data_IF_728747599261
#
_entry.id   IF_728747599261
#
_cell.length_a   1.000
_cell.length_b   1.000
_cell.length_c   1.000
_cell.angle_alpha   90.00
_cell.angle_beta   90.00
_cell.angle_gamma   90.00
#
_symmetry.space_group_name_H-M   'P 1'
#
loop_
_entity.id
_entity.type
_entity.pdbx_description
1 polymer ?
#
# COMPACT_ATOMS: atom_id res chain seq x y z
N UNK A 1 -16.70 10.43 -5.91
CA UNK A 1 -16.31 8.90 -4.49
C UNK A 1 -15.81 8.39 -5.02
N UNK A 2 -16.92 7.12 -6.14
CA UNK A 2 -16.92 6.13 -6.30
C UNK A 2 -15.83 5.77 -7.23
N UNK A 3 -15.74 6.90 -8.64
CA UNK A 3 -14.91 7.28 -8.78
C UNK A 3 -13.37 6.75 -8.85
N UNK A 4 -13.13 7.37 -7.15
CA UNK A 4 -11.53 7.49 -6.61
C UNK A 4 -11.47 6.32 -6.08
N UNK A 5 -12.29 5.22 -5.86
CA UNK A 5 -12.45 3.91 -5.29
C UNK A 5 -11.84 3.13 -6.67
N UNK A 6 -12.26 3.37 -7.94
CA UNK A 6 -12.23 2.48 -9.05
C UNK A 6 -10.44 2.31 -9.25
N UNK A 7 -10.24 3.75 -9.37
CA UNK A 7 -8.90 4.07 -9.43
C UNK A 7 -7.79 3.53 -8.77
N UNK A 8 -8.67 3.37 -7.54
CA UNK A 8 -7.14 2.87 -6.11
C UNK A 8 -6.63 1.33 -6.41
N UNK A 9 -7.29 0.82 -6.93
CA UNK A 9 -7.25 -0.93 -7.86
C UNK A 9 -6.42 -1.05 -8.41
N UNK A 10 -5.92 0.01 -9.66
CA UNK A 10 -4.77 0.30 -10.11
C UNK A 10 -3.76 0.75 -10.01
N UNK A 11 -3.78 1.87 -8.96
CA UNK A 11 -2.69 2.33 -7.90
C UNK A 11 -1.98 1.16 -7.02
N UNK A 12 -3.40 0.80 -6.61
CA UNK A 12 -2.55 -0.29 -5.53
C UNK A 12 -1.38 -1.72 -6.24
N UNK A 13 -2.11 -1.81 -7.63
CA UNK A 13 -1.75 -2.69 -8.78
C UNK A 13 0.11 -2.04 -8.64
N UNK A 14 0.17 -0.89 -9.33
CA UNK A 14 1.16 -0.17 -8.90
C UNK A 14 2.16 0.24 -8.17
N UNK A 15 2.04 -0.26 -6.91
CA UNK A 15 2.77 0.02 -6.06
C UNK A 15 2.86 -1.41 -5.82
N UNK A 16 2.56 -2.19 -5.55
CA UNK A 16 2.96 -3.74 -5.34
C UNK A 16 4.42 -3.69 -6.91
N UNK A 17 3.80 -3.30 -7.58
CA UNK A 17 5.37 -3.53 -8.60
C UNK A 17 6.39 -2.74 -8.06
N UNK A 18 6.21 -1.61 -7.62
CA UNK A 18 7.75 -0.80 -7.20
C UNK A 18 7.67 -1.43 -6.06
N UNK A 19 6.78 -1.85 -5.17
CA UNK A 19 7.69 -2.53 -4.10
C UNK A 19 8.55 -3.90 -4.29
N UNK A 20 7.42 -4.63 -5.28
CA UNK A 20 8.35 -5.78 -5.74
C UNK A 20 10.02 -5.64 -6.71
N UNK A 21 10.20 -4.71 -7.20
CA UNK A 21 11.44 -4.07 -7.72
C UNK A 21 12.46 -3.64 -6.73
N UNK A 22 11.82 -2.89 -5.65
CA UNK A 22 12.76 -2.49 -4.39
C UNK A 22 13.47 -3.23 -3.55
N UNK A 23 11.93 -4.58 -3.26
CA UNK A 23 12.51 -5.82 -2.88
C UNK A 23 13.56 -6.56 -3.76
N UNK A 24 13.62 -6.89 -4.83
CA UNK A 24 14.26 -7.30 -5.67
C UNK A 24 16.18 -6.32 -5.72
N UNK A 25 15.82 -5.14 -5.51
CA UNK A 25 17.00 -4.37 -5.98
C UNK A 25 17.54 -4.31 -4.63
N UNK A 26 16.91 -4.19 -2.97
CA UNK A 26 17.46 -4.88 -1.45
C UNK A 26 17.78 -6.18 -1.67
N UNK A 27 17.27 -7.16 -2.29
CA UNK A 27 17.86 -8.50 -2.24
C UNK A 27 19.19 -9.17 -3.20
N UNK A 28 19.56 -8.12 -4.23
CA UNK A 28 20.33 -8.17 -5.36
C UNK A 28 21.83 -7.11 -4.56
N UNK A 29 21.56 -6.39 -3.72
CA UNK A 29 22.61 -5.57 -2.79
C UNK A 29 23.17 -6.54 -1.45
N UNK A 30 22.16 -7.56 -1.59
CA UNK A 30 22.79 -8.72 -0.48
C UNK A 30 23.30 -8.04 1.31
N UNK A 31 24.21 -8.43 1.34
CA UNK A 31 24.56 -7.90 2.75
C UNK A 31 25.32 -6.57 2.63
N UNK A 32 25.03 -5.97 1.79
CA UNK A 32 25.15 -4.39 1.50
C UNK A 32 24.40 -3.74 1.67
N UNK A 33 22.93 -4.09 1.69
CA UNK A 33 21.52 -3.36 1.58
C UNK A 33 21.41 -3.32 3.54
N UNK A 34 21.20 -2.02 3.87
CA UNK A 34 21.49 -1.80 5.28
C UNK A 34 20.01 -2.37 5.90
N UNK A 35 20.12 -2.53 6.89
CA UNK A 35 18.97 -3.26 7.81
C UNK A 35 17.20 -1.84 7.89
N UNK A 36 18.16 -0.91 7.81
CA UNK A 36 16.99 0.20 7.27
C UNK A 36 16.08 -0.22 5.92
N UNK A 37 17.22 -0.70 4.65
CA UNK A 37 16.61 -0.71 3.76
C UNK A 37 15.56 -1.55 3.42
N UNK A 38 15.63 -3.05 4.15
CA UNK A 38 14.73 -4.55 4.63
C UNK A 38 13.59 -3.93 5.09
N UNK A 39 14.02 -3.34 6.16
CA UNK A 39 12.83 -3.03 7.24
C UNK A 39 11.67 -2.21 6.24
N UNK A 40 12.14 -1.39 5.62
CA UNK A 40 11.33 -0.30 4.57
C UNK A 40 10.71 -1.00 3.85
N UNK A 41 11.18 -2.26 2.94
CA UNK A 41 10.73 -2.66 2.30
C UNK A 41 9.60 -3.84 3.01
N UNK A 42 9.69 -4.08 4.31
CA UNK A 42 8.89 -4.55 5.08
C UNK A 42 7.44 -3.84 5.28
N UNK A 43 7.62 -2.23 5.94
CA UNK A 43 6.75 -1.52 6.06
C UNK A 43 6.16 -1.61 4.86
N UNK A 44 6.47 -1.18 3.47
CA UNK A 44 5.62 -0.62 2.66
C UNK A 44 4.90 -1.88 1.60
N UNK A 45 5.39 -2.62 2.10
CA UNK A 45 4.42 -4.53 2.38
C UNK A 45 3.64 -4.80 3.21
N UNK A 46 3.64 -4.37 4.16
CA UNK A 46 2.61 -4.12 5.52
C UNK A 46 1.27 -3.05 5.21
N UNK A 47 1.95 -1.77 4.66
CA UNK A 47 1.15 -0.95 4.22
C UNK A 47 0.36 -1.14 3.06
N UNK A 48 0.83 -1.68 2.34
CA UNK A 48 0.26 -2.10 1.07
C UNK A 48 -1.03 -3.10 1.25
N UNK A 49 -0.40 -4.28 2.20
CA UNK A 49 -1.58 -5.08 2.50
C UNK A 49 -2.52 -4.89 3.18
N UNK A 50 -2.62 -3.85 4.21
CA UNK A 50 -3.60 -2.67 5.19
C UNK A 50 -4.63 -2.46 3.92
N UNK A 51 -4.13 -1.26 2.61
CA UNK A 51 -4.87 -0.88 1.65
C UNK A 51 -5.73 -1.96 0.94
N UNK A 52 -5.08 -3.10 0.63
CA UNK A 52 -5.46 -4.13 -0.61
C UNK A 52 -6.53 -4.35 0.73
N UNK A 53 -6.69 -5.04 1.56
CA UNK A 53 -7.06 -5.78 2.44
C UNK A 53 -8.45 -4.89 2.96
N UNK A 54 -8.26 -3.11 2.64
CA UNK A 54 -9.84 -2.42 3.34
C UNK A 54 -10.53 -1.75 1.92
N UNK A 55 -9.89 -2.09 0.79
CA UNK A 55 -10.47 -1.99 -0.24
C UNK A 55 -11.21 -3.01 -0.77
N UNK A 56 -10.80 -4.74 -0.74
CA UNK A 56 -11.37 -5.83 -0.76
C UNK A 56 -12.26 -5.71 0.18
N UNK A 57 -12.51 -5.16 1.64
CA UNK A 57 -13.73 -5.11 2.33
C UNK A 57 -14.50 -3.86 1.84
N UNK A 58 -14.26 -3.20 1.57
CA UNK A 58 -15.37 -2.07 0.85
C UNK A 58 -15.76 -2.70 -0.05
N UNK A 59 -15.32 -3.19 -1.69
CA UNK A 59 -16.13 -3.66 -2.49
C UNK A 59 -17.33 -5.05 -1.80
N UNK A 60 -16.62 -5.91 -0.37
CA UNK A 60 -17.61 -7.02 -0.43
C UNK A 60 -18.74 -6.70 0.20
N UNK A 61 -18.94 -5.61 0.99
CA UNK A 61 -20.40 -5.25 1.63
C UNK A 61 -20.98 -4.29 0.75
N UNK A 62 -22.21 -3.98 1.10
CA UNK A 62 -23.10 -3.49 0.63
C UNK A 62 -22.92 -1.88 1.00
N UNK A 63 -23.68 -0.91 -0.16
CA UNK A 63 -23.55 0.44 -0.13
C UNK A 63 -23.79 1.28 1.66
N UNK A 64 -24.78 0.80 2.20
CA UNK A 64 -24.56 1.28 3.50
C UNK A 64 -23.33 1.11 4.40
N UNK A 65 -22.86 -0.16 4.46
CA UNK A 65 -21.75 -0.33 5.09
C UNK A 65 -20.41 0.01 4.35
N UNK A 66 -20.46 0.61 3.33
CA UNK A 66 -19.43 0.84 2.65
C UNK A 66 -19.10 2.22 2.79
N UNK A 67 -20.25 3.44 3.29
CA UNK A 67 -20.39 4.03 3.79
C UNK A 67 -19.21 4.74 4.92
N UNK A 68 -19.56 3.42 6.14
CA UNK A 68 -18.60 3.46 7.20
C UNK A 68 -17.03 2.96 7.03
N UNK A 69 -16.72 2.54 5.86
CA UNK A 69 -15.56 1.94 5.77
C UNK A 69 -14.89 2.88 4.86
N UNK A 70 -15.67 4.20 4.15
CA UNK A 70 -14.58 4.74 3.70
C UNK A 70 -13.57 5.63 4.83
N UNK A 71 -13.60 6.31 5.71
CA UNK A 71 -12.40 6.56 6.06
C UNK A 71 -11.48 5.53 6.36
N UNK A 72 -11.24 4.37 6.95
CA UNK A 72 -10.45 3.47 7.16
C UNK A 72 -10.04 3.01 5.75
N UNK A 73 -10.75 3.11 4.76
CA UNK A 73 -9.93 3.19 3.22
C UNK A 73 -9.01 3.89 2.90
N UNK A 74 -9.70 5.51 3.50
CA UNK A 74 -8.97 6.81 2.90
C UNK A 74 -7.36 6.43 3.59
N UNK A 75 -7.60 6.46 5.00
CA UNK A 75 -6.74 6.47 5.99
C UNK A 75 -5.61 5.79 5.59
N UNK A 76 -5.92 4.36 5.04
CA UNK A 76 -4.75 3.29 4.83
C UNK A 76 -4.03 3.51 3.78
N UNK A 77 -4.79 3.95 2.55
CA UNK A 77 -4.72 4.72 1.33
C UNK A 77 -3.58 6.03 1.47
N UNK A 78 -3.84 6.61 2.55
CA UNK A 78 -2.73 7.98 3.02
C UNK A 78 -1.72 7.50 3.62
N UNK A 79 -1.59 6.51 4.59
CA UNK A 79 -0.68 5.83 4.90
C UNK A 79 0.42 5.54 3.61
N UNK A 80 -0.42 4.66 3.06
CA UNK A 80 0.79 4.18 2.01
C UNK A 80 1.46 5.16 1.06
N UNK A 81 0.43 5.94 0.63
CA UNK A 81 0.94 7.07 -0.50
C UNK A 81 2.09 8.07 0.30
N UNK A 82 2.21 8.32 1.64
CA UNK A 82 2.64 8.83 2.76
C UNK A 82 4.45 8.21 3.01
N UNK A 83 4.08 7.01 3.02
CA UNK A 83 5.15 6.39 2.72
C UNK A 83 6.02 6.18 1.21
N UNK A 84 5.53 6.16 0.47
CA UNK A 84 5.59 6.32 -1.06
C UNK A 84 6.99 7.88 -1.35
N UNK A 85 5.76 8.76 -0.90
CA UNK A 85 6.39 9.84 -0.74
C UNK A 85 7.40 10.40 -0.26
N UNK A 86 7.94 9.93 1.41
CA UNK A 86 8.79 9.65 2.03
C UNK A 86 9.45 8.94 1.98
N UNK A 87 10.62 8.68 0.96
CA UNK A 87 11.46 7.33 0.85
C UNK A 87 12.59 7.27 2.06
N UNK A 88 12.75 8.59 3.08
CA UNK A 88 13.95 8.98 4.11
C UNK A 88 13.78 8.99 5.26
N UNK A 89 12.68 8.08 6.08
CA UNK A 89 12.58 8.49 7.63
C UNK A 89 13.17 7.13 8.10
#
# INVERSE_FOLDING_TARGET
MEFEFEKMESQLWDWRLRIDRLAIETHKAGGGAGFDATMRVDELKALHAIAQARHHEFWAVGDLKRLRLIPDLEGAWNNLLAAFADPGR
#
